data_IF_328262861912
#
_entry.id   IF_328262861912
#
_cell.length_a   1.000
_cell.length_b   1.000
_cell.length_c   1.000
_cell.angle_alpha   90.00
_cell.angle_beta   90.00
_cell.angle_gamma   90.00
#
_symmetry.space_group_name_H-M   'P 1'
#
loop_
_entity.id
_entity.type
_entity.pdbx_description
1 polymer ?
#
# COMPACT_ATOMS: atom_id res chain seq x y z
N UNK A 1 -6.40 7.56 9.03
CA UNK A 1 -5.96 6.38 9.35
C UNK A 1 -4.44 5.93 9.01
N UNK A 2 -3.77 6.94 7.93
CA UNK A 2 -2.54 7.29 7.72
C UNK A 2 -1.17 7.05 9.66
N UNK A 3 -1.94 8.04 9.73
CA UNK A 3 -1.12 8.32 11.26
C UNK A 3 -1.35 7.65 11.89
N UNK A 4 -2.43 6.59 12.46
CA UNK A 4 -2.46 5.16 13.17
C UNK A 4 -1.17 4.20 12.84
N UNK A 5 -0.95 4.01 11.50
CA UNK A 5 0.02 3.14 10.94
C UNK A 5 1.35 3.98 11.18
N UNK A 6 1.39 4.92 10.62
CA UNK A 6 2.67 6.01 11.17
C UNK A 6 3.35 5.80 12.63
N UNK A 7 2.44 5.53 13.36
CA UNK A 7 2.42 5.66 14.97
C UNK A 7 2.78 4.40 15.33
N UNK A 8 2.65 3.21 14.65
CA UNK A 8 2.91 1.65 15.01
C UNK A 8 3.84 1.68 15.26
N UNK A 9 4.43 0.89 15.85
CA UNK A 9 5.59 0.52 15.88
C UNK A 9 6.14 -0.66 14.65
N UNK A 10 5.03 -1.66 14.45
CA UNK A 10 5.17 -2.38 13.92
C UNK A 10 3.85 -2.72 12.78
N UNK A 11 3.71 -3.08 12.05
CA UNK A 11 1.94 -3.79 10.94
C UNK A 11 2.88 -5.11 10.78
N UNK A 12 1.53 -5.69 11.05
CA UNK A 12 1.78 -7.49 10.87
C UNK A 12 0.75 -7.36 9.45
N UNK A 13 1.14 -8.27 8.36
CA UNK A 13 0.42 -8.46 7.14
C UNK A 13 -0.01 -10.20 7.03
N UNK A 14 -1.01 -10.45 7.00
CA UNK A 14 -1.17 -11.98 7.10
C UNK A 14 -1.76 -12.23 5.80
N UNK A 15 -0.95 -12.86 4.55
CA UNK A 15 -1.61 -13.07 3.39
C UNK A 15 -1.80 -14.89 3.00
N UNK A 16 -3.64 -14.77 3.68
CA UNK A 16 -4.01 -15.97 2.85
C UNK A 16 -3.78 -16.46 1.85
N UNK A 17 -3.65 -16.18 0.99
CA UNK A 17 -3.45 -16.73 -0.41
C UNK A 17 -1.57 -16.15 -1.10
N UNK A 18 -1.05 -16.78 -0.22
CA UNK A 18 0.46 -17.05 -0.23
C UNK A 18 0.74 -18.32 0.35
N UNK A 19 0.97 -18.94 -0.15
CA UNK A 19 1.63 -20.17 0.66
C UNK A 19 3.39 -20.68 0.67
N UNK A 20 4.21 -20.52 1.09
CA UNK A 20 5.85 -20.77 1.31
C UNK A 20 5.71 -22.22 1.46
N UNK A 21 5.41 -23.32 1.90
CA UNK A 21 5.32 -24.72 2.17
C UNK A 21 5.15 -25.69 1.07
N UNK A 22 4.80 -25.22 -0.08
CA UNK A 22 4.55 -25.92 -1.26
C UNK A 22 5.16 -26.20 -2.13
N UNK A 23 6.45 -25.88 -2.00
CA UNK A 23 7.56 -26.04 -2.81
C UNK A 23 9.06 -26.66 -2.12
N UNK A 24 8.92 -27.96 -2.70
CA UNK A 24 10.21 -28.91 -1.62
C UNK A 24 11.58 -29.29 -2.04
N UNK A 25 12.10 -27.29 -2.34
CA UNK A 25 13.45 -27.42 -2.52
C UNK A 25 14.26 -25.86 -2.20
N UNK A 26 14.97 -25.81 -1.84
CA UNK A 26 15.04 -24.69 -1.30
C UNK A 26 15.42 -23.27 -1.61
N UNK A 27 15.87 -24.02 -3.48
CA UNK A 27 16.04 -22.79 -4.81
C UNK A 27 15.11 -22.75 -5.42
N UNK A 28 14.29 -23.51 -5.80
CA UNK A 28 13.05 -23.54 -5.74
C UNK A 28 11.60 -23.14 -5.76
N UNK A 29 11.66 -23.47 -4.08
CA UNK A 29 10.55 -22.53 -3.31
C UNK A 29 11.13 -21.22 -3.65
N UNK A 30 12.46 -20.04 -3.17
CA UNK A 30 12.09 -18.84 -3.58
C UNK A 30 11.23 -18.20 -4.23
N UNK A 31 11.56 -18.79 -5.76
CA UNK A 31 11.29 -17.92 -6.86
C UNK A 31 9.23 -17.95 -6.86
N UNK A 32 8.54 -19.15 -6.60
CA UNK A 32 7.65 -19.84 -6.57
C UNK A 32 6.47 -18.97 -5.30
N UNK A 33 7.18 -18.99 -4.27
CA UNK A 33 6.30 -18.25 -3.17
C UNK A 33 6.25 -16.87 -3.63
N UNK A 34 7.36 -15.83 -3.58
CA UNK A 34 7.77 -14.64 -4.40
C UNK A 34 6.67 -14.10 -5.62
N UNK A 35 6.75 -15.42 -6.82
CA UNK A 35 5.83 -14.83 -7.76
C UNK A 35 3.79 -15.02 -7.07
N UNK A 36 3.69 -15.62 -5.83
CA UNK A 36 2.48 -15.64 -4.97
C UNK A 36 2.06 -14.19 -4.55
N UNK A 37 3.49 -13.74 -3.90
CA UNK A 37 3.86 -12.73 -3.03
C UNK A 37 3.55 -11.33 -3.97
N UNK A 38 4.14 -11.26 -4.92
CA UNK A 38 3.63 -10.18 -6.14
C UNK A 38 2.53 -10.16 -6.36
N UNK A 39 2.01 -11.03 -6.58
CA UNK A 39 0.53 -11.39 -6.86
C UNK A 39 -0.58 -11.53 -5.77
N UNK A 40 -0.28 -11.11 -4.74
CA UNK A 40 -1.08 -11.19 -3.26
C UNK A 40 -2.07 -10.19 -3.30
N UNK A 41 -3.56 -10.34 -2.88
CA UNK A 41 -4.65 -9.61 -2.85
C UNK A 41 -4.04 -8.69 -2.11
N UNK A 42 -3.28 -8.64 -1.18
CA UNK A 42 -2.79 -7.82 -0.20
C UNK A 42 -2.32 -6.35 -0.89
N UNK A 43 -1.42 -6.74 -1.79
CA UNK A 43 -0.73 -5.96 -2.94
C UNK A 43 -1.10 -4.81 -3.40
N UNK A 44 -2.69 -5.76 -4.36
CA UNK A 44 -3.70 -5.34 -4.70
C UNK A 44 -5.11 -4.18 -4.16
N UNK A 45 -5.16 -4.35 -2.69
CA UNK A 45 -6.05 -3.64 -2.13
C UNK A 45 -5.93 -1.81 -2.49
N UNK A 46 -6.92 -1.31 -2.17
CA UNK A 46 -6.96 0.31 -2.32
C UNK A 46 -6.05 0.18 -0.81
N UNK A 47 -6.99 0.01 0.31
CA UNK A 47 -6.02 0.31 1.65
C UNK A 47 -5.02 0.33 1.97
N UNK A 48 -4.90 -0.94 1.55
CA UNK A 48 -2.88 -1.49 1.72
C UNK A 48 -2.01 -0.34 1.45
N UNK A 49 -2.44 0.26 0.82
CA UNK A 49 -1.27 1.76 0.65
C UNK A 49 -0.54 2.28 1.32
N UNK A 50 -1.69 2.69 2.48
CA UNK A 50 -1.50 3.32 3.78
C UNK A 50 -0.84 2.69 4.39
N UNK A 51 -1.25 0.98 4.83
CA UNK A 51 -0.34 0.09 5.80
C UNK A 51 0.73 0.02 5.50
N UNK A 52 1.18 -0.12 3.89
CA UNK A 52 2.51 -0.34 3.11
C UNK A 52 3.35 0.84 3.60
N UNK A 53 2.81 2.03 3.27
CA UNK A 53 3.88 3.37 3.46
C UNK A 53 4.12 3.43 4.68
N UNK A 54 2.97 3.85 5.67
CA UNK A 54 2.71 4.85 6.56
C UNK A 54 3.72 4.23 7.58
N UNK A 55 3.73 2.99 8.54
CA UNK A 55 4.77 2.35 9.13
C UNK A 55 6.17 2.14 8.96
N UNK A 56 7.26 2.06 9.92
CA UNK A 56 8.57 1.98 9.75
C UNK A 56 8.52 0.89 9.23
N UNK A 57 8.05 -0.42 9.69
CA UNK A 57 7.96 -1.83 10.24
C UNK A 57 7.00 -2.10 9.65
N UNK A 58 6.99 -3.60 8.35
CA UNK A 58 6.01 -4.20 7.90
C UNK A 58 6.65 -5.79 8.01
N UNK A 59 5.48 -6.49 8.58
CA UNK A 59 6.05 -8.14 8.47
C UNK A 59 5.37 -8.66 7.62
N UNK A 60 5.82 -9.58 6.86
CA UNK A 60 4.77 -10.55 6.01
C UNK A 60 4.62 -11.89 6.79
N UNK A 61 3.44 -12.58 6.98
CA UNK A 61 3.52 -13.80 7.01
C UNK A 61 2.58 -14.89 5.87
N UNK A 62 3.15 -15.78 5.78
CA UNK A 62 2.00 -16.70 4.84
C UNK A 62 0.67 -17.40 5.21
N UNK A 63 -0.27 -17.95 4.19
CA UNK A 63 -1.21 -18.35 5.09
C UNK A 63 -1.17 -19.24 6.10
N UNK A 64 0.29 -19.98 6.57
CA UNK A 64 0.87 -20.87 7.42
C UNK A 64 0.99 -20.23 8.65
N UNK A 65 1.14 -19.13 8.86
CA UNK A 65 1.52 -18.40 9.71
C UNK A 65 3.38 -18.09 9.56
N UNK A 66 3.98 -18.57 8.71
CA UNK A 66 5.06 -18.33 8.54
C UNK A 66 5.83 -17.30 7.61
N UNK A 67 6.45 -16.53 8.52
CA UNK A 67 7.75 -15.24 8.27
C UNK A 67 8.19 -15.21 7.44
N UNK A 68 7.70 -14.37 6.10
CA UNK A 68 8.32 -14.36 4.72
C UNK A 68 9.58 -13.60 4.28
N UNK A 69 9.35 -12.63 5.71
CA UNK A 69 10.59 -11.02 5.27
C UNK A 69 9.96 -10.08 5.88
N UNK A 70 10.15 -9.14 5.56
CA UNK A 70 9.77 -7.50 6.16
C UNK A 70 9.92 -6.76 4.95
N UNK A 71 9.31 -5.48 4.87
CA UNK A 71 8.87 -4.59 3.54
C UNK A 71 10.46 -4.11 3.22
N UNK A 72 11.53 -4.39 3.99
CA UNK A 72 12.79 -3.71 3.58
C UNK A 72 13.64 -5.09 2.89
N UNK A 73 13.57 -6.40 3.31
CA UNK A 73 13.87 -7.87 2.75
C UNK A 73 13.23 -7.99 1.62
N UNK A 74 11.98 -7.76 1.64
CA UNK A 74 11.06 -7.82 0.24
C UNK A 74 11.07 -6.45 -0.77
N UNK A 75 11.70 -5.67 -0.30
CA UNK A 75 11.39 -4.36 -1.70
C UNK A 75 11.42 -4.36 -3.04
N UNK A 76 12.30 -5.67 -3.77
CA UNK A 76 12.07 -5.37 -5.06
C UNK A 76 10.66 -5.95 -5.29
N UNK A 77 10.31 -7.02 -4.82
CA UNK A 77 9.09 -7.93 -4.91
C UNK A 77 8.13 -7.04 -4.95
N UNK A 78 8.15 -6.30 -3.84
CA UNK A 78 6.57 -4.91 -3.72
C UNK A 78 7.17 -3.98 -4.62
N UNK A 79 8.23 -3.32 -5.07
CA UNK A 79 8.33 -2.37 -6.19
C UNK A 79 7.56 -3.00 -7.29
N UNK A 80 7.95 -4.01 -7.56
CA UNK A 80 8.07 -4.69 -9.13
C UNK A 80 6.20 -4.66 -9.03
N UNK A 81 5.58 -5.26 -7.84
CA UNK A 81 4.32 -5.51 -8.12
C UNK A 81 2.95 -4.09 -7.57
N UNK A 82 3.86 -3.06 -7.04
CA UNK A 82 3.17 -1.76 -6.86
C UNK A 82 3.20 -0.42 -7.65
N UNK A 83 5.04 -0.49 -8.22
CA UNK A 83 5.53 0.61 -8.77
C UNK A 83 5.73 1.52 -7.69
N UNK A 84 5.56 1.69 -6.37
CA UNK A 84 6.18 2.81 -5.74
C UNK A 84 7.37 2.05 -5.34
N UNK A 85 8.34 3.42 -5.75
CA UNK A 85 9.67 3.42 -5.59
C UNK A 85 10.44 3.30 -4.47
N UNK A 86 11.26 2.15 -4.37
CA UNK A 86 12.03 1.80 -3.43
C UNK A 86 12.15 2.88 -2.32
N UNK A 87 12.99 4.11 -2.65
CA UNK A 87 13.10 5.23 -1.18
C UNK A 87 11.48 5.52 -1.00
N UNK A 88 10.89 5.37 -1.23
CA UNK A 88 9.68 5.42 -0.75
C UNK A 88 9.15 4.31 0.25
N UNK A 89 9.47 3.38 0.25
CA UNK A 89 9.49 2.08 1.23
C UNK A 89 10.00 2.06 2.74
N UNK A 90 11.73 2.65 1.97
CA UNK A 90 12.45 2.77 2.55
C UNK A 90 12.44 4.12 3.74
N UNK A 91 11.10 4.74 3.40
CA UNK A 91 11.17 5.92 4.44
C UNK A 91 11.03 7.03 3.99
N UNK A 92 11.38 7.34 2.63
CA UNK A 92 11.79 8.72 2.35
C UNK A 92 10.59 9.65 2.26
N UNK A 93 10.32 11.31 3.16
CA UNK A 93 9.11 11.57 3.54
C UNK A 93 8.46 11.55 1.68
N UNK A 94 7.28 11.24 2.04
CA UNK A 94 6.29 11.35 1.05
C UNK A 94 5.48 12.51 0.93
N UNK A 95 6.35 13.76 0.98
CA UNK A 95 6.50 15.18 0.51
C UNK A 95 7.08 15.59 -0.72
N UNK A 96 8.14 14.71 -1.00
CA UNK A 96 9.49 14.67 -1.43
C UNK A 96 8.74 14.13 -2.80
N UNK A 97 7.63 13.33 -3.16
CA UNK A 97 7.05 12.73 -4.65
C UNK A 97 6.12 14.30 -4.69
N UNK A 98 6.07 14.01 -6.11
CA UNK A 98 4.48 14.74 -6.82
C UNK A 98 3.53 14.17 -6.49
N UNK A 99 2.71 15.32 -6.62
CA UNK A 99 1.12 14.57 -6.16
C UNK A 99 0.48 13.84 -7.06
N UNK A 100 0.96 14.18 -8.40
CA UNK A 100 0.79 12.65 -9.34
C UNK A 100 1.36 12.19 -8.88
N UNK A 101 2.48 11.62 -8.86
CA UNK A 101 3.31 10.36 -8.79
C UNK A 101 2.48 9.66 -7.75
N UNK A 102 1.94 10.37 -6.07
CA UNK A 102 1.33 9.56 -5.33
C UNK A 102 -0.02 9.06 -5.63
N UNK A 103 -0.74 9.69 -6.54
CA UNK A 103 -2.01 9.23 -7.09
C UNK A 103 -1.89 8.33 -7.85
N UNK A 104 -0.42 8.02 -8.78
CA UNK A 104 -0.41 6.81 -9.27
C UNK A 104 0.00 5.77 -9.04
N UNK A 105 -0.02 5.60 -7.42
CA UNK A 105 0.69 4.41 -7.15
C UNK A 105 -1.09 3.55 -6.54
N UNK A 106 -2.34 4.62 -6.78
CA UNK A 106 -3.59 3.40 -6.71
C UNK A 106 -3.83 2.64 -8.21
N UNK A 107 -3.36 2.92 -9.29
CA UNK A 107 -3.51 2.39 -10.34
C UNK A 107 -3.44 1.00 -10.53
N UNK A 108 -2.77 0.45 -9.95
CA UNK A 108 -2.75 -0.96 -10.57
C UNK A 108 -3.65 -1.80 -9.00
N UNK A 109 -4.35 -1.04 -8.01
CA UNK A 109 -4.93 -1.19 -7.39
C UNK A 109 -6.55 -1.75 -7.30
N UNK A 110 -7.43 -2.63 -6.61
CA UNK A 110 -8.86 -2.80 -6.58
C UNK A 110 -9.40 -2.11 -5.15
N UNK A 111 -10.37 -1.80 -5.20
CA UNK A 111 -11.20 -1.04 -4.48
C UNK A 111 -12.47 -1.46 -4.21
N UNK A 112 -13.42 -2.31 -3.02
CA UNK A 112 -14.51 -3.24 -2.88
C UNK A 112 -15.51 -1.63 -3.32
N UNK A 113 -15.51 -0.60 -2.22
CA UNK A 113 -16.07 0.84 -3.06
C UNK A 113 -15.48 1.49 -4.01
N UNK A 114 -16.02 1.99 -4.87
CA UNK A 114 -15.43 2.75 -5.66
C UNK A 114 -14.89 3.91 -5.08
N UNK A 115 -15.55 4.73 -4.28
CA UNK A 115 -15.18 5.66 -3.76
C UNK A 115 -13.64 5.94 -2.93
N UNK A 116 -13.42 3.99 -2.29
CA UNK A 116 -11.98 4.38 -1.59
C UNK A 116 -11.05 4.08 -2.29
N UNK A 117 -11.38 4.14 -3.95
CA UNK A 117 -10.01 4.78 -4.81
C UNK A 117 -9.45 6.24 -4.59
N UNK A 118 -10.06 7.07 -3.96
CA UNK A 118 -9.75 8.44 -3.16
C UNK A 118 -9.64 8.47 -1.63
N UNK A 119 -10.17 7.38 -1.28
CA UNK A 119 -10.07 7.85 0.81
C UNK A 119 -8.37 6.93 0.73
N UNK A 120 -8.39 5.72 0.06
CA UNK A 120 -7.16 5.36 0.68
C UNK A 120 -5.62 6.21 -0.31
N UNK A 121 -5.83 7.51 -1.12
CA UNK A 121 -4.94 8.18 -0.96
C UNK A 121 -4.75 9.33 0.05
N UNK A 122 -6.29 9.70 0.19
CA UNK A 122 -5.95 10.62 1.50
C UNK A 122 -4.91 11.39 2.12
N UNK A 123 -4.45 10.27 2.87
CA UNK A 123 -3.30 10.29 4.04
C UNK A 123 -1.95 10.07 3.60
N UNK A 124 -1.68 9.76 2.34
CA UNK A 124 -0.54 9.68 1.13
C UNK A 124 -0.32 10.94 0.85
N UNK A 125 -1.59 11.61 0.00
CA UNK A 125 -1.68 13.47 -0.15
C UNK A 125 -1.41 14.22 1.01
N UNK A 126 -1.25 13.49 2.25
CA UNK A 126 -1.70 14.19 3.20
C UNK A 126 -2.23 15.40 3.87
N UNK A 127 -3.92 14.77 3.01
CA UNK A 127 -4.93 15.58 3.48
C UNK A 127 -5.81 14.55 4.29
N UNK A 128 -6.76 15.16 5.03
CA UNK A 128 -7.85 14.15 5.84
C UNK A 128 -9.45 14.28 5.17
N UNK A 129 -9.69 13.25 5.22
CA UNK A 129 -11.14 13.36 4.49
C UNK A 129 -12.11 12.51 4.96
N UNK A 130 -13.62 12.46 5.06
CA UNK A 130 -14.29 11.54 5.78
C UNK A 130 -14.93 11.34 4.80
N UNK A 131 -14.70 9.60 4.86
CA UNK A 131 -15.81 8.72 3.70
C UNK A 131 -16.81 9.09 3.73
N UNK A 132 -17.50 9.37 2.46
CA UNK A 132 -18.98 9.54 2.10
C UNK A 132 -19.57 8.29 0.92
N UNK A 133 -19.65 7.10 1.67
CA UNK A 133 -20.01 5.82 1.01
C UNK A 133 -21.39 6.09 0.04
N UNK A 134 -21.41 5.81 -1.22
CA UNK A 134 -22.35 6.09 -2.12
C UNK A 134 -22.13 7.42 -2.83
N UNK A 135 -21.31 8.11 -2.91
CA UNK A 135 -21.05 9.51 -3.47
C UNK A 135 -20.15 9.21 -4.72
N UNK A 136 -19.60 7.43 -5.15
CA UNK A 136 -18.74 7.48 -6.33
C UNK A 136 -17.47 7.83 -6.37
N UNK A 137 -17.15 7.00 -6.94
CA UNK A 137 -15.45 7.25 -7.55
C UNK A 137 -15.29 8.57 -7.93
N UNK A 138 -15.76 8.72 -8.65
CA UNK A 138 -15.23 10.45 -9.76
C UNK A 138 -15.68 11.55 -8.36
N UNK A 139 -16.80 11.93 -7.61
CA UNK A 139 -16.66 12.80 -6.63
C UNK A 139 -16.18 12.25 -5.97
N UNK A 140 -15.95 11.20 -5.22
CA UNK A 140 -14.43 11.19 -4.30
C UNK A 140 -13.08 11.77 -4.69
N UNK A 141 -13.08 11.30 -5.84
CA UNK A 141 -11.68 11.77 -6.46
C UNK A 141 -12.07 13.30 -6.75
N UNK A 142 -12.83 13.93 -7.01
CA UNK A 142 -12.79 15.08 -7.08
C UNK A 142 -12.72 16.10 -5.22
N UNK A 143 -13.15 15.64 -4.93
CA UNK A 143 -13.15 16.10 -3.09
C UNK A 143 -11.97 15.53 -3.03
N UNK A 144 -11.09 14.38 -3.32
CA UNK A 144 -9.34 14.57 -2.91
C UNK A 144 -8.77 15.46 -3.53
N UNK A 145 -9.09 16.13 -4.74
CA UNK A 145 -8.48 16.92 -5.07
C UNK A 145 -8.63 18.26 -4.82
N UNK A 146 -9.66 18.63 -4.57
CA UNK A 146 -9.67 19.74 -4.13
C UNK A 146 -8.95 20.00 -2.37
N UNK A 147 -9.50 18.82 -1.56
CA UNK A 147 -8.56 18.77 -0.32
C UNK A 147 -7.15 19.18 -0.45
N UNK A 148 -6.82 18.50 -2.03
CA UNK A 148 -4.94 18.93 -1.28
C UNK A 148 -4.62 20.14 -2.25
N UNK A 149 -5.69 20.57 -3.16
CA UNK A 149 -5.50 22.14 -3.76
C UNK A 149 -5.38 22.92 -2.63
N UNK A 150 -6.57 22.84 -1.72
CA UNK A 150 -7.04 23.91 -0.46
C UNK A 150 -5.40 23.87 0.21
N UNK A 151 -4.68 22.70 0.79
CA UNK A 151 -3.54 22.49 1.64
C UNK A 151 -2.89 23.22 0.62
N UNK A 152 -2.27 23.49 -0.56
CA UNK A 152 -1.55 23.81 -1.21
C UNK A 152 -1.24 25.04 -1.59
N UNK A 153 -2.82 25.86 -1.70
CA UNK A 153 -2.65 27.34 -1.39
C UNK A 153 -2.85 27.72 -0.52
N UNK A 154 -2.36 27.26 0.77
CA UNK A 154 -2.71 27.62 1.99
C UNK A 154 -1.16 27.46 2.37
N UNK A 155 -0.32 27.00 1.99
CA UNK A 155 1.09 27.65 2.13
C UNK A 155 1.96 28.76 1.25
#
# INVERSE_FOLDING_TARGET
>A
MFDWYAKATKCYVYLSDVNSSLFGTAKDCNVAWQSQFRNCRWLSRGWTLQELLAPRVVEFYDQTGTLLGDKMSLENDICEATGIPAAALQGRPLTSYSIEERLSWQRNRRTKKPEDAAYSLSGICGVSMIPVYGEGQNRAMARLRKEIDDVFQGQ
#
